data_IF_177927507701
#
_entry.id   IF_177927507701
#
_cell.length_a   1.000
_cell.length_b   1.000
_cell.length_c   1.000
_cell.angle_alpha   90.00
_cell.angle_beta   90.00
_cell.angle_gamma   90.00
#
_symmetry.space_group_name_H-M   'P 1'
#
loop_
_entity.id
_entity.type
_entity.pdbx_description
1 polymer ?
#
# COMPACT_ATOMS: atom_id res chain seq x y z
N UNK A 1 -15.92 -11.40 -7.46
CA UNK A 1 -15.21 -9.92 -7.62
C UNK A 1 -15.94 -9.10 -6.31
N UNK A 2 -14.90 -8.45 -5.82
CA UNK A 2 -14.83 -6.85 -4.67
C UNK A 2 -15.87 -5.92 -5.51
N UNK A 3 -16.11 -5.19 -4.85
CA UNK A 3 -16.89 -3.88 -5.30
C UNK A 3 -15.82 -3.03 -5.23
N UNK A 4 -14.81 -2.80 -4.64
CA UNK A 4 -13.75 -1.90 -3.94
C UNK A 4 -11.98 -2.59 -3.56
N UNK A 5 -11.28 -2.30 -4.06
CA UNK A 5 -10.26 -2.63 -4.26
C UNK A 5 -9.29 -1.18 -3.07
N UNK A 6 -9.55 -0.25 -3.23
CA UNK A 6 -8.91 0.86 -2.53
C UNK A 6 -8.13 0.15 -1.19
N UNK A 7 -6.67 0.53 -1.28
CA UNK A 7 -5.61 0.38 -0.03
C UNK A 7 -4.81 1.88 0.61
N UNK A 8 -5.25 2.01 1.84
CA UNK A 8 -4.67 2.91 2.38
C UNK A 8 -3.05 2.70 2.67
N UNK A 9 -2.02 3.23 2.24
CA UNK A 9 -0.71 2.82 2.37
C UNK A 9 -0.15 3.42 3.39
N UNK A 10 0.22 3.73 4.71
CA UNK A 10 0.45 4.27 5.87
C UNK A 10 2.40 3.86 5.80
N UNK A 11 2.96 5.25 5.68
CA UNK A 11 4.05 5.84 5.29
C UNK A 11 4.91 4.96 6.83
N UNK A 12 5.89 4.92 6.49
CA UNK A 12 6.60 4.30 8.25
C UNK A 12 8.54 5.32 7.96
N UNK A 13 8.95 5.78 8.91
CA UNK A 13 9.98 6.10 9.32
C UNK A 13 10.75 4.68 8.30
N UNK A 14 11.89 5.58 7.96
CA UNK A 14 13.24 4.46 7.45
C UNK A 14 13.92 3.86 8.40
N UNK A 15 13.94 4.57 9.64
CA UNK A 15 14.78 4.30 10.80
C UNK A 15 14.21 4.03 11.90
N UNK A 16 13.46 3.85 11.96
CA UNK A 16 12.45 3.11 13.52
C UNK A 16 10.97 2.94 13.23
N UNK A 17 10.81 2.64 12.01
CA UNK A 17 9.52 1.89 11.08
C UNK A 17 8.20 2.39 11.82
N UNK A 18 8.18 3.45 12.43
CA UNK A 18 7.14 4.65 13.33
C UNK A 18 6.03 5.20 11.82
N UNK A 19 5.29 4.49 11.98
CA UNK A 19 4.06 5.66 10.96
C UNK A 19 3.44 6.56 12.03
N UNK A 20 3.20 6.85 12.73
CA UNK A 20 2.46 7.96 13.26
C UNK A 20 2.57 9.06 13.96
N UNK A 21 4.25 9.54 14.00
CA UNK A 21 4.99 9.93 14.77
C UNK A 21 5.69 11.05 13.73
N UNK A 22 4.86 11.90 12.59
CA UNK A 22 5.68 12.56 11.71
C UNK A 22 5.29 14.09 12.16
N UNK A 23 6.06 15.18 12.43
CA UNK A 23 5.76 16.36 12.04
C UNK A 23 6.23 16.89 11.48
N UNK A 24 5.29 17.97 10.83
CA UNK A 24 5.73 18.61 9.34
C UNK A 24 5.77 20.16 9.58
N UNK A 25 7.02 20.85 9.68
CA UNK A 25 7.10 22.58 9.49
C UNK A 25 6.62 23.11 8.09
N UNK A 26 5.74 23.66 8.48
CA UNK A 26 4.90 24.42 7.09
C UNK A 26 5.59 25.35 6.50
N UNK A 27 6.23 25.68 7.14
CA UNK A 27 7.24 26.82 6.03
C UNK A 27 7.98 25.83 5.51
N UNK A 28 8.73 25.07 6.06
CA UNK A 28 9.96 24.77 5.37
C UNK A 28 10.01 23.19 4.00
N UNK A 29 8.46 22.50 4.96
CA UNK A 29 8.01 21.80 4.57
C UNK A 29 8.91 20.11 4.87
N UNK A 30 9.48 20.61 6.06
CA UNK A 30 10.58 19.42 6.37
C UNK A 30 10.31 18.81 7.34
N UNK A 31 10.02 17.45 7.63
CA UNK A 31 9.45 16.09 8.45
C UNK A 31 10.10 16.15 9.28
N UNK A 32 9.97 15.43 10.55
CA UNK A 32 10.52 15.33 11.42
C UNK A 32 10.26 13.52 11.86
N UNK A 33 10.37 12.82 12.14
CA UNK A 33 10.05 11.63 13.45
C UNK A 33 10.45 11.45 14.24
N UNK A 34 9.39 12.61 15.28
CA UNK A 34 9.33 12.65 16.68
C UNK A 34 9.44 11.59 17.46
N UNK A 35 9.40 9.94 17.05
CA UNK A 35 9.97 8.77 18.03
C UNK A 35 11.64 8.10 17.58
N UNK A 36 12.06 9.07 16.67
CA UNK A 36 13.57 8.79 16.47
C UNK A 36 14.15 9.90 16.06
N UNK A 37 13.34 11.07 15.96
CA UNK A 37 14.23 12.41 15.57
C UNK A 37 15.11 12.38 14.31
N UNK A 38 14.68 11.36 13.45
CA UNK A 38 15.33 11.55 11.83
C UNK A 38 14.48 12.95 11.26
N UNK A 39 15.19 13.56 10.60
CA UNK A 39 14.48 14.35 10.02
C UNK A 39 15.00 14.30 8.55
N UNK A 40 13.74 14.48 7.90
CA UNK A 40 13.31 14.24 6.47
C UNK A 40 13.27 16.03 5.58
N UNK A 41 14.65 16.30 5.17
CA UNK A 41 14.92 17.44 3.81
C UNK A 41 14.26 17.60 2.98
N UNK A 42 13.75 16.22 2.76
CA UNK A 42 12.74 16.49 1.24
C UNK A 42 11.16 16.29 1.26
N UNK A 43 11.04 16.57 2.43
CA UNK A 43 9.86 16.43 3.24
C UNK A 43 9.04 15.27 2.87
N UNK A 44 7.93 15.35 2.49
CA UNK A 44 7.23 14.17 1.71
C UNK A 44 7.96 12.93 1.10
N UNK A 45 7.99 13.78 -0.40
CA UNK A 45 8.75 12.95 -1.53
C UNK A 45 9.58 12.05 -0.74
N UNK A 46 10.38 12.50 0.37
CA UNK A 46 11.60 12.11 0.63
C UNK A 46 10.65 10.60 1.62
N UNK A 47 9.90 10.58 2.34
CA UNK A 47 9.66 9.46 3.23
C UNK A 47 8.38 8.64 1.96
N UNK A 48 8.52 9.13 0.85
CA UNK A 48 7.11 8.44 -0.06
C UNK A 48 8.85 7.51 -0.70
N UNK A 49 9.58 8.27 -1.31
CA UNK A 49 10.72 7.25 -2.23
C UNK A 49 11.44 6.15 -1.09
N UNK A 50 11.42 6.38 0.12
CA UNK A 50 11.99 5.82 0.83
C UNK A 50 10.95 4.24 1.38
N UNK A 51 9.54 4.66 1.26
CA UNK A 51 8.66 3.60 1.41
C UNK A 51 8.23 3.03 0.21
N UNK A 52 9.15 3.53 -1.07
CA UNK A 52 8.88 2.54 -2.57
C UNK A 52 8.63 1.40 -2.82
N UNK A 53 9.31 0.36 -1.63
CA UNK A 53 9.27 -1.17 -1.62
C UNK A 53 8.18 -1.55 -0.91
N UNK A 54 7.63 -1.25 -0.23
CA UNK A 54 6.41 -1.15 0.74
C UNK A 54 5.18 -0.63 0.13
N UNK A 55 5.16 0.34 -0.45
CA UNK A 55 4.09 0.56 -1.98
C UNK A 55 4.35 -0.62 -2.51
N UNK A 56 5.33 -0.89 -3.81
CA UNK A 56 5.14 -1.83 -4.64
C UNK A 56 4.74 -2.98 -4.11
N UNK A 57 5.42 -3.59 -2.87
CA UNK A 57 4.74 -4.82 -2.29
C UNK A 57 2.88 -4.94 -2.44
N UNK A 58 2.52 -3.49 -1.35
CA UNK A 58 0.70 -3.31 -1.89
C UNK A 58 0.72 -3.30 -3.42
N UNK A 59 0.69 -3.05 -4.08
CA UNK A 59 0.37 -2.80 -5.26
C UNK A 59 0.16 -3.92 -6.01
N UNK A 60 1.46 -4.95 -5.92
CA UNK A 60 1.70 -6.45 -6.04
C UNK A 60 0.77 -7.40 -5.49
N UNK A 61 0.55 -7.16 -4.28
CA UNK A 61 -0.44 -7.89 -3.52
C UNK A 61 -2.22 -7.46 -3.71
N UNK A 62 -2.26 -6.15 -4.60
CA UNK A 62 -3.97 -6.03 -4.62
C UNK A 62 -3.83 -6.55 -5.88
N UNK A 63 -2.70 -6.55 -7.28
CA UNK A 63 -2.64 -6.98 -8.23
C UNK A 63 -3.41 -8.81 -8.53
N UNK A 64 -2.99 -9.46 -6.91
CA UNK A 64 -3.05 -10.76 -7.17
C UNK A 64 -4.19 -10.91 -6.56
N UNK A 65 -4.89 -9.68 -5.73
CA UNK A 65 -6.20 -10.45 -4.97
C UNK A 65 -7.27 -10.13 -5.95
N UNK A 66 -7.15 -8.90 -7.03
CA UNK A 66 -7.92 -9.02 -8.53
C UNK A 66 -7.89 -10.42 -9.19
N UNK A 67 -6.53 -10.41 -9.91
CA UNK A 67 -6.57 -11.67 -10.09
C UNK A 67 -7.44 -13.21 -9.55
N UNK A 68 -7.00 -13.17 -8.84
CA UNK A 68 -7.89 -14.30 -8.13
C UNK A 68 -9.30 -14.35 -7.74
N UNK A 69 -9.71 -13.35 -7.69
CA UNK A 69 -11.33 -12.47 -7.56
C UNK A 69 -11.96 -13.01 -9.05
N UNK A 70 -10.93 -12.48 -10.23
CA UNK A 70 -11.33 -13.08 -11.66
C UNK A 70 -11.82 -14.54 -11.80
N UNK A 71 -10.44 -15.35 -11.24
CA UNK A 71 -10.36 -16.42 -11.43
C UNK A 71 -11.44 -17.43 -10.55
N UNK A 72 -12.15 -16.79 -9.18
CA UNK A 72 -13.27 -17.23 -8.88
C UNK A 72 -14.62 -16.93 -9.53
N UNK A 73 -14.52 -16.28 -9.73
CA UNK A 73 -16.06 -14.87 -10.38
C UNK A 73 -15.96 -16.48 -11.43
N UNK A 74 -15.09 -16.89 -12.65
CA UNK A 74 -15.44 -17.16 -13.65
C UNK A 74 -15.73 -19.04 -13.06
N UNK A 75 -15.18 -19.56 -12.53
CA UNK A 75 -15.14 -20.49 -11.83
C UNK A 75 -16.47 -20.64 -11.50
N UNK A 76 -16.75 -20.07 -10.72
CA UNK A 76 -18.32 -19.62 -9.78
C UNK A 76 -19.36 -19.61 -10.75
N UNK A 77 -19.36 -19.07 -12.43
CA UNK A 77 -20.20 -18.94 -13.65
C UNK A 77 -19.93 -20.46 -14.02
N UNK A 78 -18.62 -20.78 -14.32
CA UNK A 78 -18.77 -22.33 -14.88
C UNK A 78 -19.47 -23.18 -14.21
N UNK A 79 -19.28 -23.19 -13.02
CA UNK A 79 -19.98 -24.35 -12.27
C UNK A 79 -21.75 -23.99 -12.26
N UNK A 80 -21.73 -22.76 -12.39
CA UNK A 80 -23.12 -22.77 -12.34
C UNK A 80 -24.14 -23.36 -13.58
N UNK A 81 -23.32 -22.71 -14.78
CA UNK A 81 -23.58 -23.10 -16.22
C UNK A 81 -23.29 -24.73 -16.62
N UNK A 82 -23.07 -25.96 -15.30
CA UNK A 82 -22.87 -26.92 -15.63
C UNK A 82 -21.81 -27.82 -15.54
N UNK A 83 -20.80 -27.12 -16.46
CA UNK A 83 -19.21 -27.16 -16.90
C UNK A 83 -18.50 -27.26 -15.88
N UNK A 84 -17.61 -28.39 -15.49
CA UNK A 84 -16.56 -28.79 -14.11
C UNK A 84 -15.02 -28.27 -15.53
N UNK A 85 -14.46 -27.41 -15.31
CA UNK A 85 -12.86 -27.19 -15.54
C UNK A 85 -12.56 -28.46 -14.77
N UNK A 86 -12.10 -29.29 -15.78
CA UNK A 86 -10.60 -30.60 -15.23
C UNK A 86 -9.58 -29.97 -15.22
#
# INVERSE_FOLDING_TARGET
MKQNYNKQIKLLCATCGSGDFFDKNEETGVITCKKCNRIYYGGYDEIVELNQQSISSNVENMRQEVQQDLIKDLNSIYKKAGFKLK
#
